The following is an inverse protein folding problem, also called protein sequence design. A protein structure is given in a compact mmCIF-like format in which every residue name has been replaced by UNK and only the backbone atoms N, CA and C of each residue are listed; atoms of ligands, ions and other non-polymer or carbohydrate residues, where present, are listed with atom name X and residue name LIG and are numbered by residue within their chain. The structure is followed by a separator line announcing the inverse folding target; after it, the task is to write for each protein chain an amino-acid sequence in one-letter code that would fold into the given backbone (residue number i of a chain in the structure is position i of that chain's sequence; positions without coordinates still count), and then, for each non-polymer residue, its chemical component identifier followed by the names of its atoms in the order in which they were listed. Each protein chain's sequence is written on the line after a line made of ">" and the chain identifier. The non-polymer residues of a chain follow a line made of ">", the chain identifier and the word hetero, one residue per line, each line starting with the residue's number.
data_IF_442699971112
#
_entry.id   IF_442699971112
#
_cell.length_a   1.000
_cell.length_b   1.000
_cell.length_c   1.000
_cell.angle_alpha   90.00
_cell.angle_beta   90.00
_cell.angle_gamma   90.00
#
_symmetry.space_group_name_H-M   'P 1'
#
loop_
_entity.id
_entity.type
_entity.pdbx_description
1 polymer ?
#
# COMPACT_ATOMS: atom_id res chain seq x y z
N UNK A 1 16.14 5.24 -2.42
CA UNK A 1 17.12 4.52 -2.54
C UNK A 1 16.89 2.67 -2.94
N UNK A 2 17.19 2.42 -4.49
CA UNK A 2 16.35 1.35 -4.58
C UNK A 2 17.33 0.35 -4.30
N UNK A 3 17.03 -0.36 -3.41
CA UNK A 3 18.06 -1.57 -2.61
C UNK A 3 18.14 -2.28 -4.35
N UNK A 4 19.10 -2.74 -5.02
CA UNK A 4 19.22 -3.63 -5.77
C UNK A 4 19.71 -4.82 -5.46
N UNK A 5 18.85 -5.43 -4.97
CA UNK A 5 18.75 -7.15 -4.15
C UNK A 5 19.26 -7.91 -5.09
N UNK A 6 20.39 -8.57 -4.78
CA UNK A 6 20.90 -9.95 -5.38
C UNK A 6 19.94 -10.91 -6.39
N UNK A 7 19.72 -11.15 -7.22
CA UNK A 7 19.22 -12.06 -7.83
C UNK A 7 18.64 -13.60 -7.18
N UNK A 8 19.47 -13.87 -6.52
CA UNK A 8 19.54 -14.98 -5.43
C UNK A 8 18.66 -14.59 -4.37
N UNK A 9 18.78 -13.47 -3.68
CA UNK A 9 18.26 -12.97 -2.54
C UNK A 9 16.90 -12.37 -2.40
N UNK A 10 15.90 -12.90 -3.83
CA UNK A 10 14.34 -12.28 -3.45
C UNK A 10 13.92 -14.07 -4.34
N UNK A 11 12.50 -13.96 -3.48
CA UNK A 11 11.96 -15.10 -4.49
C UNK A 11 11.71 -14.87 -5.61
N UNK A 12 11.54 -16.01 -6.03
CA UNK A 12 11.44 -16.25 -7.40
C UNK A 12 9.61 -16.54 -8.35
N UNK A 13 8.94 -16.10 -9.25
CA UNK A 13 7.69 -16.01 -9.32
C UNK A 13 6.90 -17.26 -9.09
N UNK A 14 7.73 -18.60 -9.06
CA UNK A 14 7.32 -20.06 -8.36
C UNK A 14 7.25 -20.08 -7.21
N UNK A 15 7.74 -19.61 -6.38
CA UNK A 15 7.92 -19.41 -4.83
C UNK A 15 7.17 -18.40 -4.83
N UNK A 16 6.95 -17.67 -5.02
CA UNK A 16 5.42 -16.37 -4.68
C UNK A 16 4.33 -17.44 -5.05
N UNK A 17 4.24 -18.07 -6.21
CA UNK A 17 2.62 -18.34 -6.68
C UNK A 17 2.59 -19.14 -5.71
N UNK A 18 3.67 -21.06 -4.95
CA UNK A 18 3.58 -21.70 -4.40
C UNK A 18 2.97 -20.79 -2.75
N UNK A 19 3.89 -19.74 -2.48
CA UNK A 19 3.07 -19.25 -0.86
C UNK A 19 2.05 -18.81 -0.85
N UNK A 20 1.48 -17.88 -2.48
CA UNK A 20 0.25 -17.37 -2.24
C UNK A 20 -0.88 -18.21 -2.18
N UNK A 21 -0.55 -19.36 -3.32
CA UNK A 21 -1.56 -20.87 -3.00
C UNK A 21 -1.93 -21.09 -2.42
N UNK A 22 -0.77 -21.47 -1.71
CA UNK A 22 -1.56 -22.29 -0.24
C UNK A 22 -1.78 -21.17 1.15
N UNK A 23 -1.39 -19.90 1.14
CA UNK A 23 -2.70 -18.64 1.80
C UNK A 23 -4.09 -18.59 1.12
N UNK A 24 -4.35 -18.90 -0.17
CA UNK A 24 -5.66 -18.80 -0.62
C UNK A 24 -5.95 -20.33 -0.46
N UNK A 25 -5.77 -21.44 -0.64
CA UNK A 25 -6.22 -22.82 -0.66
C UNK A 25 -6.78 -23.16 0.84
N UNK A 26 -5.51 -22.77 2.06
CA UNK A 26 -5.38 -23.45 3.00
C UNK A 26 -5.98 -22.47 3.94
N UNK A 27 -5.97 -21.30 3.95
CA UNK A 27 -6.60 -20.14 4.82
C UNK A 27 -7.34 -19.05 3.87
N UNK A 28 -7.74 -19.17 2.99
CA UNK A 28 -8.88 -18.72 2.63
C UNK A 28 -8.28 -16.55 2.03
N UNK A 29 -7.41 -16.69 1.95
CA UNK A 29 -6.91 -15.49 1.52
C UNK A 29 -7.83 -15.23 0.25
N UNK A 30 -8.30 -13.79 0.10
CA UNK A 30 -9.36 -13.48 -0.60
C UNK A 30 -9.03 -12.48 -1.92
N UNK A 31 -7.52 -12.06 -0.90
CA UNK A 31 -7.35 -10.54 -1.63
C UNK A 31 -5.42 -10.70 -1.84
N UNK A 32 -4.97 -10.01 -2.69
CA UNK A 32 -3.65 -9.68 -2.63
C UNK A 32 -3.18 -8.67 -3.20
N UNK A 33 -1.96 -7.90 -2.53
CA UNK A 33 -2.05 -6.54 -3.11
C UNK A 33 -0.17 -6.79 -2.91
N UNK A 34 0.31 -6.59 -4.92
CA UNK A 34 1.71 -6.50 -5.14
C UNK A 34 2.32 -4.70 -4.47
N UNK A 35 3.14 -5.09 -3.98
CA UNK A 35 3.91 -3.60 -3.67
C UNK A 35 5.50 -4.27 -3.51
N UNK A 36 6.37 -3.29 -2.92
CA UNK A 36 7.60 -3.14 -2.45
C UNK A 36 8.24 -1.76 -2.16
N UNK A 37 9.20 -1.95 -3.16
CA UNK A 37 9.54 -0.42 -2.62
C UNK A 37 8.58 0.07 -4.10
N UNK A 38 8.78 -0.55 -5.58
CA UNK A 38 8.61 -0.47 -6.82
C UNK A 38 8.37 -1.86 -7.84
N UNK A 39 6.58 -2.38 -7.68
CA UNK A 39 6.79 -3.58 -8.52
C UNK A 39 7.17 -3.37 -9.70
N UNK A 40 7.01 -1.94 -10.57
CA UNK A 40 6.70 -1.91 -11.78
C UNK A 40 8.59 -2.32 -12.21
N UNK A 41 8.91 -2.53 -11.27
CA UNK A 41 10.82 -2.28 -11.90
C UNK A 41 10.81 -3.56 -12.37
N UNK A 42 10.31 -4.68 -11.54
CA UNK A 42 10.46 -6.59 -11.40
C UNK A 42 9.82 -7.07 -13.04
N UNK A 43 11.29 -7.05 -13.93
CA UNK A 43 11.27 -7.94 -15.10
C UNK A 43 9.61 -8.81 -15.21
N UNK A 44 9.26 -8.74 -16.17
CA UNK A 44 7.84 -9.92 -16.29
C UNK A 44 6.87 -9.80 -15.25
N UNK A 45 6.70 -8.71 -14.80
CA UNK A 45 5.67 -8.30 -13.84
C UNK A 45 3.88 -8.86 -14.25
N UNK A 46 3.88 -8.58 -15.74
CA UNK A 46 2.51 -9.14 -16.07
C UNK A 46 2.33 -10.73 -16.12
N UNK A 47 3.71 -11.57 -16.05
CA UNK A 47 3.21 -12.69 -16.19
C UNK A 47 3.15 -13.38 -14.60
N UNK A 48 3.85 -12.05 -13.45
CA UNK A 48 3.46 -12.82 -11.88
C UNK A 48 2.36 -12.55 -11.43
N UNK A 49 1.68 -10.91 -12.38
CA UNK A 49 0.62 -10.89 -12.22
C UNK A 49 -1.03 -12.06 -12.71
N UNK A 50 -0.41 -12.07 -13.85
CA UNK A 50 -1.19 -13.95 -14.30
C UNK A 50 -1.08 -14.66 -13.92
N UNK A 51 0.10 -15.49 -13.01
CA UNK A 51 -0.15 -16.05 -12.16
C UNK A 51 -1.05 -16.66 -11.26
N UNK A 52 -1.08 -14.94 -10.56
CA UNK A 52 -1.75 -14.67 -9.32
C UNK A 52 -3.28 -14.40 -9.63
N UNK A 53 -3.42 -14.06 -10.65
CA UNK A 53 -4.82 -13.74 -11.02
C UNK A 53 -5.76 -14.90 -11.25
N UNK A 54 -4.93 -16.38 -11.27
CA UNK A 54 -5.38 -17.86 -11.61
C UNK A 54 -5.84 -18.14 -10.29
N UNK A 55 -5.44 -17.80 -9.33
CA UNK A 55 -5.57 -18.08 -7.75
C UNK A 55 -7.14 -17.49 -7.68
N UNK A 56 -7.80 -16.78 -8.64
CA UNK A 56 -9.19 -16.25 -8.41
C UNK A 56 -9.41 -15.59 -7.05
N UNK A 57 -8.23 -14.48 -6.77
CA UNK A 57 -8.03 -13.57 -5.63
C UNK A 57 -8.24 -12.09 -6.17
N UNK A 58 -9.48 -11.32 -5.27
CA UNK A 58 -9.04 -9.96 -6.27
C UNK A 58 -7.09 -9.29 -5.55
N UNK A 59 -6.78 -9.03 -7.08
CA UNK A 59 -5.18 -8.56 -7.12
C UNK A 59 -5.43 -7.06 -7.09
N UNK A 60 -4.68 -6.59 -6.47
CA UNK A 60 -4.44 -4.54 -6.03
C UNK A 60 -2.94 -4.54 -6.49
N UNK A 61 -2.16 -3.57 -6.98
CA UNK A 61 -1.29 -3.00 -6.70
C UNK A 61 -1.17 -1.59 -5.99
N UNK A 62 0.14 -1.48 -5.82
CA UNK A 62 0.50 -0.12 -5.24
C UNK A 62 1.80 0.23 -5.77
N UNK A 63 2.44 1.10 -6.65
CA UNK A 63 3.04 1.67 -7.38
C UNK A 63 3.34 3.56 -7.23
N UNK A 64 4.44 3.55 -7.55
CA UNK A 64 4.99 4.94 -7.55
C UNK A 64 4.08 5.85 -9.17
N UNK A 65 3.78 5.23 -9.93
CA UNK A 65 2.81 5.10 -11.24
C UNK A 65 3.68 5.89 -12.48
N UNK A 66 4.78 6.29 -12.16
CA UNK A 66 5.69 6.49 -13.35
C UNK A 66 6.32 5.46 -14.59
N UNK A 67 5.80 4.64 -14.31
CA UNK A 67 5.84 3.55 -15.39
C UNK A 67 4.57 3.13 -16.06
N UNK A 68 3.77 3.51 -15.05
CA UNK A 68 2.13 2.70 -15.53
C UNK A 68 1.54 3.18 -17.49
N UNK A 69 2.56 4.54 -17.82
CA UNK A 69 2.07 5.13 -19.38
C UNK A 69 2.76 3.41 -20.08
N UNK A 70 3.56 2.94 -19.88
CA UNK A 70 3.81 1.91 -20.36
C UNK A 70 3.31 0.25 -20.39
N UNK A 71 2.81 0.25 -18.94
CA UNK A 71 2.80 -1.12 -18.72
C UNK A 71 1.02 -1.20 -18.03
N UNK A 72 0.25 0.10 -17.63
CA UNK A 72 -1.05 -0.50 -17.06
C UNK A 72 -1.81 -1.15 -17.90
N UNK A 73 -2.10 -1.30 -19.69
CA UNK A 73 -2.70 -2.16 -20.08
C UNK A 73 -2.12 -3.70 -20.32
N UNK A 74 -1.34 -3.87 -19.91
CA UNK A 74 -0.69 -5.64 -20.07
C UNK A 74 -1.31 -5.76 -18.68
N UNK A 75 -0.95 -4.77 -17.41
CA UNK A 75 -1.28 -5.23 -16.23
C UNK A 75 -2.77 -5.78 -16.08
N UNK A 76 -3.45 -4.87 -16.62
CA UNK A 76 -5.05 -4.88 -16.99
C UNK A 76 -5.50 -6.25 -17.51
N UNK A 77 -5.07 -6.46 -18.32
CA UNK A 77 -4.99 -7.88 -19.48
C UNK A 77 -4.59 -8.99 -18.90
N UNK A 78 -3.66 -9.16 -18.22
CA UNK A 78 -2.67 -10.03 -17.20
C UNK A 78 -3.27 -10.42 -15.67
N UNK A 79 -4.58 -9.53 -15.68
CA UNK A 79 -5.66 -10.02 -14.49
C UNK A 79 -5.40 -8.95 -13.43
N UNK A 80 -4.72 -7.96 -13.51
CA UNK A 80 -5.22 -7.28 -12.18
C UNK A 80 -6.13 -6.65 -12.12
N UNK A 81 -6.69 -6.38 -10.93
CA UNK A 81 -8.14 -5.71 -10.41
C UNK A 81 -8.28 -4.18 -10.13
N UNK A 82 -6.83 -4.03 -9.32
CA UNK A 82 -6.99 -2.20 -8.94
C UNK A 82 -5.45 -1.70 -8.90
N UNK A 83 -5.61 -0.29 -8.81
CA UNK A 83 -4.37 0.19 -8.68
C UNK A 83 -4.94 1.30 -7.98
N UNK A 84 -3.03 1.20 -7.04
CA UNK A 84 -3.23 2.40 -6.05
C UNK A 84 -2.27 2.89 -6.40
N UNK A 85 -1.81 4.50 -6.98
CA UNK A 85 -0.62 5.18 -6.61
C UNK A 85 -0.41 5.88 -5.82
N UNK A 86 1.09 6.19 -5.50
CA UNK A 86 1.19 7.02 -4.56
C UNK A 86 1.77 8.63 -5.03
N UNK A 87 0.90 9.42 -4.66
CA UNK A 87 1.43 10.73 -4.85
C UNK A 87 1.12 11.77 -3.41
N UNK A 88 1.90 12.14 -3.54
CA UNK A 88 2.94 12.77 -1.90
C UNK A 88 2.64 14.58 -2.20
N UNK A 89 2.22 15.02 -3.59
CA UNK A 89 2.31 16.27 -3.77
C UNK A 89 2.17 16.73 -4.99
N UNK A 90 1.59 17.42 -5.19
CA UNK A 90 0.78 18.30 -7.07
C UNK A 90 1.43 19.43 -7.35
N UNK A 91 2.37 19.82 -6.13
CA UNK A 91 3.81 20.77 -6.76
C UNK A 91 4.98 20.33 -6.87
N UNK A 92 5.61 20.50 -8.09
CA UNK A 92 6.65 20.15 -8.74
C UNK A 92 7.95 20.48 -7.75
N UNK A 93 8.05 21.23 -6.98
CA UNK A 93 9.10 21.62 -6.13
C UNK A 93 9.21 20.67 -4.73
N UNK A 94 8.02 20.66 -4.57
CA UNK A 94 7.44 19.91 -3.10
C UNK A 94 7.57 18.27 -3.72
N UNK A 95 7.33 17.72 -4.65
CA UNK A 95 7.37 16.38 -5.26
C UNK A 95 8.75 16.13 -5.38
N UNK A 96 9.94 16.99 -6.03
CA UNK A 96 11.09 16.75 -6.09
C UNK A 96 11.91 16.33 -4.91
N UNK A 97 11.27 17.04 -3.64
CA UNK A 97 11.83 17.29 -2.38
C UNK A 97 11.95 15.81 -1.80
N UNK A 98 10.28 15.57 -1.89
CA UNK A 98 9.82 14.54 -0.81
C UNK A 98 10.48 13.17 -1.76
N UNK A 99 10.42 13.15 -2.88
CA UNK A 99 10.60 11.73 -3.80
C UNK A 99 11.84 11.68 -4.55
N UNK A 100 13.00 13.03 -4.19
CA UNK A 100 13.80 12.81 -4.54
C UNK A 100 14.36 12.55 -6.35
N UNK A 101 12.67 12.99 -7.08
CA UNK A 101 13.02 12.35 -8.33
C UNK A 101 12.04 13.29 -9.31
N UNK A 102 12.18 13.99 -10.44
CA UNK A 102 11.74 15.05 -10.84
C UNK A 102 10.96 14.38 -11.88
N UNK A 103 9.83 13.12 -11.38
CA UNK A 103 8.98 12.70 -11.99
C UNK A 103 7.53 13.23 -12.51
N UNK A 104 7.23 14.20 -11.82
CA UNK A 104 5.69 14.21 -11.13
C UNK A 104 4.77 14.11 -12.67
N UNK A 105 5.19 15.16 -13.75
CA UNK A 105 4.65 14.64 -14.99
C UNK A 105 4.37 13.20 -15.37
N UNK A 106 5.25 12.71 -15.24
CA UNK A 106 5.16 11.02 -15.64
C UNK A 106 4.08 9.88 -14.95
N UNK A 107 4.44 10.58 -13.29
CA UNK A 107 2.53 10.08 -12.96
C UNK A 107 2.19 10.51 -12.94
N UNK A 108 1.68 11.71 -13.36
CA UNK A 108 0.17 11.85 -13.80
C UNK A 108 -0.06 11.38 -15.09
N UNK A 109 0.74 11.18 -15.97
CA UNK A 109 0.42 10.58 -17.29
C UNK A 109 0.10 9.38 -16.92
N UNK A 110 0.66 8.01 -15.78
CA UNK A 110 0.39 7.05 -15.04
C UNK A 110 -1.17 7.09 -14.97
N UNK A 111 -1.19 7.85 -14.10
CA UNK A 111 -2.92 8.39 -13.52
C UNK A 111 -3.56 7.98 -14.77
N UNK A 112 -3.31 8.95 -15.52
CA UNK A 112 -4.24 8.92 -16.82
C UNK A 112 -4.33 7.95 -17.81
N UNK A 113 -3.21 7.13 -18.27
CA UNK A 113 -3.06 5.66 -18.51
C UNK A 113 -4.01 4.51 -17.73
N UNK A 114 -3.23 4.61 -16.00
CA UNK A 114 -4.57 3.42 -15.53
C UNK A 114 -6.09 3.81 -15.76
N UNK A 115 -6.56 4.91 -15.70
CA UNK A 115 -8.22 5.05 -16.04
C UNK A 115 -8.15 4.93 -17.09
N UNK A 116 -7.26 4.90 -18.29
CA UNK A 116 -7.65 4.72 -19.58
C UNK A 116 -7.66 3.22 -20.18
N UNK A 117 -6.76 2.09 -19.40
CA UNK A 117 -6.94 0.98 -19.26
C UNK A 117 -8.17 0.60 -18.42
N UNK A 118 -8.56 1.07 -18.00
CA UNK A 118 -10.33 1.07 -17.30
C UNK A 118 -9.83 0.85 -15.61
N UNK A 119 -8.87 0.84 -14.81
CA UNK A 119 -9.24 0.58 -13.51
C UNK A 119 -10.06 1.48 -12.98
N UNK A 120 -10.91 0.76 -12.01
CA UNK A 120 -12.37 1.89 -11.52
C UNK A 120 -12.38 0.91 -10.35
N UNK A 121 -12.30 1.69 -8.94
CA UNK A 121 -11.27 3.38 -9.14
C UNK A 121 -9.67 2.77 -9.05
N UNK A 122 -9.49 3.82 -9.45
CA UNK A 122 -7.97 4.04 -9.76
C UNK A 122 -8.08 4.85 -8.11
N UNK A 123 -6.83 4.67 -7.18
CA UNK A 123 -6.83 4.98 -5.66
C UNK A 123 -5.44 5.79 -5.77
N UNK A 124 -5.63 7.06 -5.11
CA UNK A 124 -4.38 7.75 -4.99
C UNK A 124 -4.14 7.59 -3.43
N UNK A 125 -2.70 7.50 -3.08
CA UNK A 125 -2.44 7.36 -2.03
C UNK A 125 -1.42 8.63 -1.22
N UNK A 126 -1.88 9.65 -0.53
CA UNK A 126 -1.50 10.76 -0.34
C UNK A 126 -0.78 10.90 1.15
N UNK A 127 0.43 10.46 1.82
CA UNK A 127 1.27 10.68 2.79
C UNK A 127 1.29 12.14 3.59
N UNK A 128 0.15 12.47 4.38
CA UNK A 128 0.28 14.13 4.99
C UNK A 128 1.26 14.07 5.85
N UNK A 129 1.95 14.71 6.14
CA UNK A 129 2.67 15.75 6.63
C UNK A 129 2.39 16.98 7.29
N UNK A 130 2.16 17.05 8.17
CA UNK A 130 2.50 18.69 8.91
C UNK A 130 3.34 19.90 8.56
N UNK A 131 2.86 20.67 8.14
CA UNK A 131 3.73 21.77 8.02
C UNK A 131 4.93 21.49 6.37
N UNK A 132 4.65 20.15 6.13
CA UNK A 132 5.12 20.27 4.60
C UNK A 132 4.13 19.93 3.21
N UNK A 133 3.05 19.19 3.85
CA UNK A 133 2.28 18.88 2.42
C UNK A 133 0.81 19.05 2.80
N UNK A 134 0.22 19.40 4.01
CA UNK A 134 -0.60 19.77 4.47
C UNK A 134 -1.57 20.58 3.96
N UNK A 135 -1.06 21.14 3.92
CA UNK A 135 -1.66 22.63 3.29
C UNK A 135 -2.73 21.90 1.68
N UNK A 136 -1.97 20.81 0.74
CA UNK A 136 -2.66 20.60 -0.18
C UNK A 136 -3.83 19.33 -0.27
N UNK A 137 -4.30 19.19 0.73
CA UNK A 137 -5.58 18.73 1.28
C UNK A 137 -6.36 19.19 0.55
N UNK A 138 -7.11 19.91 0.03
CA UNK A 138 -8.35 20.40 -0.71
C UNK A 138 -7.71 20.26 -2.08
N UNK A 139 -6.55 21.14 -2.45
CA UNK A 139 -5.98 20.55 -4.22
C UNK A 139 -6.30 19.14 -4.29
N UNK A 140 -5.96 18.45 -3.91
CA UNK A 140 -5.86 16.51 -4.07
C UNK A 140 -7.62 16.20 -3.98
N UNK A 141 -8.43 16.70 -3.02
CA UNK A 141 -9.90 16.53 -2.87
C UNK A 141 -10.37 17.13 -4.42
N UNK A 142 -9.67 18.64 -4.90
CA UNK A 142 -10.44 19.04 -6.34
C UNK A 142 -9.87 18.14 -7.29
N UNK A 143 -8.31 17.35 -7.07
CA UNK A 143 -7.85 16.64 -8.35
C UNK A 143 -8.84 15.36 -8.20
N UNK A 144 -8.78 14.57 -7.09
CA UNK A 144 -9.59 13.57 -7.53
C UNK A 144 -10.82 13.74 -7.71
N UNK A 145 -11.50 14.80 -7.67
CA UNK A 145 -13.09 14.73 -8.36
C UNK A 145 -13.06 15.29 -9.86
N UNK A 146 -11.98 15.94 -10.15
CA UNK A 146 -11.93 16.60 -11.56
C UNK A 146 -11.23 15.03 -12.13
N UNK A 147 -11.13 13.95 -11.91
CA UNK A 147 -10.05 13.37 -12.71
C UNK A 147 -10.74 11.61 -12.52
N UNK A 148 -11.94 11.74 -11.76
CA UNK A 148 -12.51 10.82 -11.46
C UNK A 148 -12.18 9.98 -10.84
N UNK A 149 -11.17 9.54 -9.47
CA UNK A 149 -9.96 9.16 -9.14
C UNK A 149 -10.13 9.05 -7.34
N UNK A 150 -9.94 8.07 -6.83
CA UNK A 150 -10.52 8.09 -5.14
C UNK A 150 -8.80 8.46 -4.33
N UNK A 151 -8.77 9.96 -3.48
CA UNK A 151 -8.19 10.39 -3.18
C UNK A 151 -7.79 9.55 -1.54
N UNK A 152 -6.79 8.70 -1.04
CA UNK A 152 -6.98 8.56 -0.01
C UNK A 152 -5.80 9.08 1.23
N UNK A 153 -5.55 10.22 1.55
CA UNK A 153 -4.74 10.42 2.72
C UNK A 153 -4.72 9.53 4.08
N UNK A 154 -3.25 9.54 3.99
CA UNK A 154 -3.10 8.29 5.31
C UNK A 154 -2.09 9.06 6.14
N UNK A 155 -2.15 9.12 7.27
CA UNK A 155 -1.54 9.68 8.58
C UNK A 155 -0.27 9.21 8.64
N UNK A 156 0.80 10.22 8.00
CA UNK A 156 2.23 9.50 8.47
C UNK A 156 2.72 8.71 9.81
N UNK A 157 3.44 7.53 9.62
CA UNK A 157 3.94 6.95 10.33
C UNK A 157 5.08 6.51 10.52
N UNK A 158 6.01 6.13 11.55
CA UNK A 158 7.18 5.86 12.23
C UNK A 158 7.99 4.62 11.33
N UNK A 159 7.59 5.16 9.53
CA UNK A 159 8.27 3.92 8.67
C UNK A 159 8.88 4.19 8.00
N UNK A 160 9.42 5.82 8.31
CA UNK A 160 10.36 6.49 7.22
C UNK A 160 11.73 6.16 6.89
N UNK A 161 12.22 6.50 5.88
CA UNK A 161 14.04 6.03 6.01
C UNK A 161 14.64 7.28 6.49
N UNK A 162 14.02 8.73 6.48
CA UNK A 162 14.81 9.47 7.10
C UNK A 162 14.88 10.39 8.43
N UNK A 163 14.33 8.82 9.29
CA UNK A 163 13.39 8.83 10.55
C UNK A 163 13.08 10.34 11.15
N UNK A 164 12.51 11.27 10.68
CA UNK A 164 11.80 12.62 10.42
C UNK A 164 10.64 11.98 11.06
N UNK A 165 9.80 11.08 11.70
CA UNK A 165 8.69 11.07 11.92
C UNK A 165 8.77 11.56 13.68
N UNK A 166 7.74 12.37 13.99
CA UNK A 166 6.85 12.70 15.25
C UNK A 166 5.59 13.23 15.36
N UNK A 167 4.98 13.40 16.42
CA UNK A 167 3.76 13.43 16.39
C UNK A 167 2.81 14.60 16.07
N UNK A 168 3.97 15.64 16.28
CA UNK A 168 3.44 16.50 15.69
C UNK A 168 3.76 17.10 14.09
N UNK A 169 3.94 15.95 13.72
CA UNK A 169 4.05 15.77 11.90
C UNK A 169 2.71 15.35 11.82
N UNK A 170 2.22 14.44 12.35
CA UNK A 170 0.65 13.77 12.03
C UNK A 170 -0.35 14.83 12.03
N UNK A 171 -1.02 14.69 10.60
CA UNK A 171 -2.26 15.79 10.56
C UNK A 171 -3.62 14.60 10.74
N UNK A 172 -4.49 14.37 11.66
CA UNK A 172 -5.18 13.82 11.75
C UNK A 172 -6.65 13.49 11.45
N UNK A 173 -7.25 12.43 10.86
CA UNK A 173 -8.55 12.43 10.45
C UNK A 173 -9.50 13.48 10.66
N UNK A 174 -9.59 14.25 11.78
CA UNK A 174 -10.30 15.60 11.49
C UNK A 174 -10.33 16.30 11.63
N UNK A 175 -9.04 16.51 11.16
CA UNK A 175 -8.65 17.89 10.12
C UNK A 175 -8.67 17.69 8.45
N UNK A 176 -8.08 16.79 8.60
CA UNK A 176 -8.85 16.35 7.00
C UNK A 176 -9.79 16.60 6.19
N UNK A 177 -10.67 15.75 7.54
CA UNK A 177 -12.51 15.55 6.98
C UNK A 177 -12.75 17.27 7.14
N UNK A 178 -12.34 17.92 8.33
CA UNK A 178 -13.13 19.51 8.16
C UNK A 178 -12.51 20.12 7.19
N UNK A 179 -11.13 20.03 6.76
CA UNK A 179 -10.52 21.38 5.49
C UNK A 179 -11.78 20.66 4.10
N UNK A 180 -12.02 19.48 3.65
CA UNK A 180 -12.67 19.28 2.80
C UNK A 180 -13.72 19.72 2.98
N UNK A 181 -14.22 19.23 4.01
CA UNK A 181 -16.18 19.42 4.29
C UNK A 181 -16.71 21.21 4.08
N UNK A 182 -15.52 21.73 4.30
CA UNK A 182 -15.56 23.47 3.90
C UNK A 182 -15.51 23.74 2.72
N UNK A 183 -15.09 23.13 2.00
CA UNK A 183 -15.39 23.52 0.57
C UNK A 183 -15.86 22.69 -0.47
N UNK A 184 -15.97 21.08 -0.41
CA UNK A 184 -16.42 20.42 -0.84
C UNK A 184 -17.50 19.22 -0.01
N UNK A 185 -18.26 19.66 0.55
CA UNK A 185 -19.04 19.26 1.57
C UNK A 185 -19.76 17.68 1.11
N UNK A 186 -18.90 16.88 2.61
CA UNK A 186 -19.00 15.34 2.62
C UNK A 186 -19.54 14.51 3.68
N UNK A 187 -20.67 13.72 3.49
CA UNK A 187 -21.04 12.22 4.22
C UNK A 187 -20.17 11.18 4.82
N UNK A 188 -20.36 10.04 5.67
CA UNK A 188 -19.46 9.23 5.73
C UNK A 188 -20.01 8.25 5.04
N UNK A 189 -19.39 7.67 5.08
CA UNK A 189 -19.94 5.98 3.92
C UNK A 189 -19.94 4.93 5.13
N UNK A 190 -20.46 3.87 5.27
CA UNK A 190 -20.68 2.64 6.08
C UNK A 190 -19.08 2.26 6.42
N UNK A 191 -18.78 1.80 7.43
CA UNK A 191 -17.33 1.20 7.60
C UNK A 191 -17.35 -0.53 7.18
N UNK A 192 -15.97 -0.68 6.40
CA UNK A 192 -16.08 -1.87 6.11
C UNK A 192 -14.83 -2.51 6.80
N UNK A 193 -14.28 -3.71 6.91
CA UNK A 193 -12.76 -3.72 7.17
C UNK A 193 -11.55 -3.45 6.63
N UNK A 194 -11.75 -2.41 5.20
CA UNK A 194 -10.97 -1.74 4.62
C UNK A 194 -9.99 -0.52 5.44
N UNK A 195 -9.09 -0.34 5.84
CA UNK A 195 -8.49 0.76 6.22
C UNK A 195 -8.91 1.74 6.26
N UNK A 196 -9.44 2.75 5.16
CA UNK A 196 -9.69 3.68 5.08
C UNK A 196 -11.21 4.25 5.45
N UNK A 197 -11.35 5.04 6.39
CA UNK A 197 -12.86 5.77 6.85
C UNK A 197 -12.84 6.25 5.08
N UNK A 198 -14.32 6.48 4.58
CA UNK A 198 -14.42 6.49 3.37
C UNK A 198 -15.74 7.98 3.74
N UNK A 199 -15.58 8.49 2.81
CA UNK A 199 -16.74 9.81 2.64
C UNK A 199 -17.26 10.27 0.97
N UNK A 200 -17.91 10.30 1.09
CA UNK A 200 -18.57 10.62 -0.31
C UNK A 200 -19.17 11.88 -0.29
N UNK A 201 -18.38 13.00 -1.33
CA UNK A 201 -19.02 14.41 -1.90
C UNK A 201 -20.51 14.25 -2.00
N UNK A 202 -21.25 15.07 -1.30
CA UNK A 202 -22.93 15.37 -1.51
C UNK A 202 -23.36 15.81 -2.89
N UNK A 203 -22.19 16.21 -3.64
CA UNK A 203 -22.73 16.57 -5.09
C UNK A 203 -22.63 15.02 -6.10
N UNK A 204 -22.28 14.01 -5.44
CA UNK A 204 -22.01 12.56 -5.93
C UNK A 204 -20.90 12.63 -7.27
N UNK A 205 -19.86 13.64 -6.90
CA UNK A 205 -18.52 13.54 -7.67
C UNK A 205 -17.87 12.56 -6.94
N UNK A 206 -17.92 11.32 -6.68
CA UNK A 206 -16.74 10.38 -5.97
C UNK A 206 -16.56 10.25 -4.78
N UNK A 207 -15.72 9.68 -4.09
CA UNK A 207 -15.41 9.40 -2.76
C UNK A 207 -13.95 9.95 -2.61
N UNK A 208 -13.72 10.24 -0.85
CA UNK A 208 -12.44 10.71 -0.49
C UNK A 208 -12.42 9.60 0.42
N UNK A 209 -11.15 9.03 0.69
CA UNK A 209 -10.78 8.07 2.34
C UNK A 209 -9.80 8.63 3.08
N UNK A 210 -9.55 8.47 4.26
CA UNK A 210 -8.45 8.60 5.32
C UNK A 210 -8.74 7.49 5.97
N UNK A 211 -6.85 6.98 6.05
CA UNK A 211 -6.32 5.93 6.77
C UNK A 211 -5.63 6.36 8.43
N UNK A 212 -6.69 6.41 9.14
CA UNK A 212 -6.12 7.20 10.67
C UNK A 212 -5.22 6.14 11.29
N UNK A 213 -4.02 5.65 10.75
CA UNK A 213 -3.05 4.81 11.44
C UNK A 213 -3.06 4.81 12.72
N UNK A 214 -2.43 5.99 13.18
CA UNK A 214 -1.87 6.74 14.78
C UNK A 214 -3.30 7.14 15.21
N UNK A 215 -4.03 8.21 14.93
CA UNK A 215 -4.98 8.59 15.85
C UNK A 215 -6.68 7.68 16.18
N UNK A 216 -6.78 6.82 14.92
CA UNK A 216 -7.94 6.13 14.71
C UNK A 216 -7.69 4.65 14.57
N UNK A 217 -6.82 3.98 15.73
CA UNK A 217 -6.54 2.74 15.35
C UNK A 217 -7.48 1.39 14.90
N UNK A 218 -7.36 0.91 13.82
CA UNK A 218 -8.23 -0.39 13.10
C UNK A 218 -7.12 -1.17 14.04
N UNK A 219 -6.79 -1.97 14.42
CA UNK A 219 -6.00 -3.07 14.45
C UNK A 219 -6.79 -4.38 14.99
N UNK A 220 -7.79 -4.06 15.35
CA UNK A 220 -8.36 -5.50 15.97
C UNK A 220 -9.34 -5.47 14.66
N UNK A 221 -9.87 -5.16 13.96
CA UNK A 221 -10.21 -5.49 12.75
C UNK A 221 -9.25 -5.66 11.27
N UNK A 222 -7.78 -5.81 11.78
CA UNK A 222 -6.44 -6.10 11.01
C UNK A 222 -6.52 -7.34 10.57
N UNK A 223 -6.74 -8.01 9.45
CA UNK A 223 -6.48 -9.02 9.03
C UNK A 223 -5.35 -9.41 7.74
N UNK A 224 -4.67 -8.63 8.04
CA UNK A 224 -2.90 -8.12 7.12
C UNK A 224 -2.62 -9.02 7.21
N UNK A 225 -1.13 -9.48 6.35
CA UNK A 225 -0.44 -10.50 6.55
C UNK A 225 0.57 -9.75 5.42
N UNK A 226 2.16 -10.03 5.56
CA UNK A 226 2.65 -9.22 4.54
C UNK A 226 4.21 -10.50 3.90
N UNK A 227 4.04 -10.60 2.95
CA UNK A 227 5.14 -11.81 2.66
C UNK A 227 6.81 -10.47 1.50
N UNK A 228 7.83 -10.10 2.12
CA UNK A 228 8.40 -9.38 1.46
C UNK A 228 8.94 -9.95 0.06
N UNK A 229 9.91 -9.35 -0.33
CA UNK A 229 10.48 -10.00 -1.80
C UNK A 229 11.53 -10.67 -1.12
N UNK A 230 12.08 -10.22 -0.55
CA UNK A 230 13.52 -11.64 0.16
C UNK A 230 12.79 -12.66 1.20
N UNK A 231 11.16 -13.06 0.66
CA UNK A 231 10.56 -14.00 1.29
C UNK A 231 10.73 -14.08 2.99
N UNK A 232 10.26 -12.56 3.17
CA UNK A 232 10.28 -12.99 5.26
C UNK A 232 8.62 -12.82 5.21
N UNK A 233 8.19 -13.55 5.83
CA UNK A 233 6.74 -13.47 6.46
C UNK A 233 6.34 -12.22 7.46
N UNK A 234 5.38 -11.36 7.86
CA UNK A 234 5.39 -10.64 8.62
C UNK A 234 4.07 -11.01 9.18
N UNK A 235 3.46 -10.73 10.22
CA UNK A 235 2.03 -10.57 10.59
C UNK A 235 1.89 -9.24 10.69
N UNK A 236 2.36 -8.09 10.99
CA UNK A 236 2.19 -6.91 11.02
C UNK A 236 3.36 -5.68 9.90
N UNK A 237 2.35 -4.43 10.01
CA UNK A 237 3.53 -3.65 9.37
C UNK A 237 4.08 -3.03 10.27
N UNK A 238 3.92 -3.16 11.40
CA UNK A 238 4.95 -2.90 12.64
C UNK A 238 5.62 -4.16 13.58
N UNK A 239 5.28 -5.43 12.43
CA UNK A 239 6.34 -6.15 13.65
C UNK A 239 7.55 -6.30 13.55
N UNK A 240 8.34 -6.33 14.87
CA UNK A 240 9.97 -6.14 15.06
C UNK A 240 10.39 -7.71 14.42
N UNK A 241 9.78 -8.47 14.15
CA UNK A 241 10.27 -10.29 13.79
C UNK A 241 9.57 -10.31 12.70
N UNK A 242 10.49 -11.39 12.28
CA UNK A 242 10.46 -11.25 10.39
C UNK A 242 10.66 -13.34 10.75
N UNK A 243 9.68 -14.10 9.39
CA UNK A 243 9.56 -15.37 9.62
C UNK A 243 10.12 -15.79 7.80
N UNK A 244 11.11 -16.36 8.23
CA UNK A 244 12.08 -16.55 6.78
C UNK A 244 10.91 -18.22 5.92
N UNK A 245 10.08 -17.43 5.05
CA UNK A 245 9.97 -18.67 4.17
C UNK A 245 10.93 -18.98 3.38
N UNK A 246 11.53 -18.09 2.17
CA UNK A 246 12.47 -18.36 1.68
C UNK A 246 13.53 -20.14 1.85
N UNK A 247 14.02 -19.13 2.60
CA UNK A 247 15.08 -20.37 3.66
C UNK A 247 14.78 -21.98 3.11
N UNK A 248 13.31 -21.54 3.78
CA UNK A 248 12.82 -23.16 4.14
C UNK A 248 12.11 -23.66 2.64
N UNK A 249 11.66 -22.89 1.94
CA UNK A 249 11.49 -23.22 0.69
C UNK A 249 12.44 -24.08 -0.31
N UNK A 250 13.58 -23.18 0.12
CA UNK A 250 14.67 -23.66 -0.94
C UNK A 250 15.40 -25.18 -0.36
N UNK A 251 15.20 -24.85 1.38
CA UNK A 251 15.68 -26.40 1.94
C UNK A 251 14.61 -27.72 1.49
N UNK A 252 13.47 -27.54 0.98
CA UNK A 252 12.87 -28.35 0.22
C UNK A 252 11.77 -28.69 1.31
N UNK A 253 11.44 -27.81 2.14
CA UNK A 253 10.23 -27.65 3.04
C UNK A 253 8.47 -27.97 2.13
N UNK A 254 7.96 -28.97 2.80
CA UNK A 254 6.89 -29.00 2.52
C UNK A 254 5.79 -27.88 2.90
N UNK A 255 4.64 -28.22 1.86
CA UNK A 255 3.16 -26.92 2.57
C UNK A 255 2.86 -27.06 4.15
N UNK A 256 2.83 -28.38 4.68
CA UNK A 256 2.58 -28.39 5.83
C UNK A 256 3.94 -27.83 7.25
N UNK A 257 5.11 -27.40 6.51
CA UNK A 257 6.09 -27.00 7.28
C UNK A 257 6.01 -25.30 7.08
N UNK A 258 5.82 -25.23 5.61
CA UNK A 258 5.24 -23.62 5.41
C UNK A 258 4.02 -22.95 6.23
N UNK A 259 3.07 -23.77 6.19
CA UNK A 259 2.15 -23.79 7.21
C UNK A 259 2.29 -23.34 8.01
N UNK A 260 2.86 -24.60 9.09
CA UNK A 260 2.96 -24.42 10.26
C UNK A 260 4.15 -23.11 11.21
N UNK A 261 4.94 -22.30 10.08
CA UNK A 261 5.86 -21.44 10.47
C UNK A 261 4.82 -20.24 10.00
N UNK A 262 3.60 -20.44 9.11
CA UNK A 262 3.05 -19.08 8.97
C UNK A 262 1.65 -19.12 10.23
N UNK A 263 1.49 -20.13 10.64
CA UNK A 263 0.58 -20.26 12.15
C UNK A 263 1.14 -19.76 12.96
N UNK A 264 2.06 -20.12 13.35
CA UNK A 264 3.02 -19.48 14.48
C UNK A 264 3.32 -18.22 14.46
N UNK A 265 3.73 -17.77 13.27
CA UNK A 265 3.75 -16.22 12.86
C UNK A 265 2.40 -15.26 13.34
N UNK A 266 1.34 -16.41 12.86
CA UNK A 266 -0.16 -15.45 13.04
C UNK A 266 -0.24 -15.36 14.49
N UNK A 267 -0.14 -16.42 15.11
CA UNK A 267 -0.50 -16.90 16.50
C UNK A 267 0.31 -15.27 17.30
N UNK A 268 1.66 -15.22 17.19
CA UNK A 268 2.11 -14.65 17.69
C UNK A 268 2.22 -12.85 17.39
N UNK A 269 1.06 -12.38 16.54
CA UNK A 269 0.48 -11.24 16.15
C UNK A 269 0.39 -10.33 17.35
N UNK A 270 0.57 -9.41 17.91
CA UNK A 270 0.13 -8.35 18.54
C UNK A 270 -1.56 -7.79 18.41
N UNK A 271 -2.27 -7.60 19.39
CA UNK A 271 -3.51 -7.18 19.23
C UNK A 271 -3.20 -5.21 18.68
N UNK A 272 -1.99 -4.76 18.81
CA UNK A 272 -2.03 -3.39 17.99
C UNK A 272 -0.36 -3.18 18.10
N UNK A 273 -0.24 -1.90 17.34
CA UNK A 273 1.09 -1.21 16.94
C UNK A 273 1.85 -0.79 18.04
N UNK A 274 0.71 -0.03 19.24
CA UNK A 274 1.88 0.41 20.23
C UNK A 274 2.30 2.26 19.77
N UNK A 275 2.13 2.69 18.70
CA UNK A 275 2.73 3.73 18.42
C UNK A 275 2.61 4.80 19.57
N UNK A 276 1.31 4.68 19.91
CA UNK A 276 0.70 5.41 21.06
C UNK A 276 0.90 5.53 22.27
N UNK A 277 2.22 4.46 22.32
CA UNK A 277 2.86 3.77 24.17
C UNK A 277 4.04 4.10 24.13
N UNK A 278 4.28 4.27 25.48
CA UNK A 278 5.88 4.48 25.74
C UNK A 278 6.32 3.21 25.22
N UNK A 279 6.02 2.30 24.71
CA UNK A 279 6.24 0.44 24.64
C UNK A 279 6.24 0.50 22.64
N UNK A 280 6.32 1.44 22.52
CA UNK A 280 6.76 1.09 20.73
C UNK A 280 7.78 1.11 20.43
N UNK A 281 7.83 -0.12 20.02
CA UNK A 281 9.32 -0.37 19.20
C UNK A 281 9.17 -0.24 17.43
N UNK A 282 10.04 1.19 17.27
CA UNK A 282 10.26 1.29 16.17
C UNK A 282 10.78 0.06 14.52
N UNK A 283 10.26 -0.68 14.11
CA UNK A 283 10.71 -1.59 13.00
C UNK A 283 12.08 -1.46 12.66
N UNK A 284 12.68 -2.14 12.32
CA UNK A 284 14.07 -2.01 11.64
C UNK A 284 14.04 -2.06 10.11
N UNK A 285 13.09 -1.98 9.24
CA UNK A 285 12.64 -2.09 8.08
C UNK A 285 11.58 -0.81 8.02
N UNK A 286 12.27 0.23 6.82
CA UNK A 286 11.10 1.08 6.34
C UNK A 286 10.14 0.61 5.39
N UNK A 287 9.19 1.70 5.04
CA UNK A 287 8.15 1.03 4.61
C UNK A 287 8.78 0.77 3.06
N UNK A 288 9.75 1.16 2.46
CA UNK A 288 10.45 0.57 1.18
C UNK A 288 10.85 -0.84 1.23
N UNK A 289 10.83 -1.33 2.14
CA UNK A 289 11.70 -3.11 2.53
C UNK A 289 10.21 -3.80 2.39
N UNK A 290 9.39 -3.87 3.26
CA UNK A 290 8.13 -4.12 4.06
C UNK A 290 6.60 -4.08 2.96
N UNK A 291 6.97 -3.24 2.37
CA UNK A 291 5.51 -2.57 1.01
C UNK A 291 4.49 -2.33 1.74
N UNK A 292 4.37 -1.15 1.10
CA UNK A 292 3.73 0.52 1.77
C UNK A 292 1.94 0.30 0.44
#
# INVERSE_FOLDING_TARGET
>A
MCIRDRRDGVLTFEEIERIAGLLVTRYGVDSIRLTGGEPTVRANLPDLVGRLAKLGVDLAMTTNGATLPLIAQDLKDAGLNRLNISLDSLDRDRFVELTRRDDLERVLEGIDAAVAAGFDPVKINVVLMNGINHDEIVDFAEFGRNKGVVVRFIEFMPLDADEIWGPDRVVPLADVVKAIDEVYPIEPVARTSAPATRYRYKDGKGEVGVIATVTEKFCDTCDRIRLTADGQFRNCLFAVQDYNLRDALRAGATDDEIAAVIEGAVHDKWAGHGIDTVHFIRPKRNMSQIGG
#
